data_IF_108763380086
#
_entry.id   IF_108763380086
#
_cell.length_a   1.000
_cell.length_b   1.000
_cell.length_c   1.000
_cell.angle_alpha   90.00
_cell.angle_beta   90.00
_cell.angle_gamma   90.00
#
_symmetry.space_group_name_H-M   'P 1'
#
loop_
_entity.id
_entity.type
_entity.pdbx_description
1 polymer ?
#
# COMPACT_ATOMS: atom_id res chain seq x y z
N UNK A 1 3.12 34.59 8.66
CA UNK A 1 4.77 34.61 7.76
C UNK A 1 4.27 32.61 7.08
N UNK A 2 3.63 32.66 6.28
CA UNK A 2 3.44 31.30 5.72
C UNK A 2 4.73 30.91 5.13
N UNK A 3 5.62 29.60 5.86
CA UNK A 3 6.18 29.37 5.59
C UNK A 3 6.66 29.28 4.00
N UNK A 4 7.98 29.60 3.44
CA UNK A 4 7.63 28.98 1.84
C UNK A 4 8.06 27.46 1.71
N UNK A 5 7.19 26.90 1.16
CA UNK A 5 7.41 25.35 1.14
C UNK A 5 8.73 25.57 -0.06
N UNK A 6 9.54 24.86 0.13
CA UNK A 6 10.52 24.49 -1.34
C UNK A 6 10.16 22.88 -1.46
N UNK A 7 9.61 22.14 -2.94
CA UNK A 7 9.61 20.84 -3.36
C UNK A 7 10.74 20.33 -3.75
N UNK A 8 11.56 19.75 -3.67
CA UNK A 8 12.59 18.70 -4.36
C UNK A 8 11.76 17.16 -5.01
N UNK A 9 11.69 17.59 -6.21
CA UNK A 9 10.83 15.85 -6.91
C UNK A 9 11.80 15.51 -7.56
N UNK A 10 12.26 14.21 -6.97
CA UNK A 10 13.04 13.39 -7.52
C UNK A 10 12.27 12.02 -8.55
N UNK A 11 12.54 12.32 -9.88
CA UNK A 11 11.94 10.80 -10.79
C UNK A 11 13.20 10.36 -11.22
N UNK A 12 12.63 8.96 -11.15
CA UNK A 12 13.72 7.50 -11.43
C UNK A 12 12.67 6.34 -11.90
N UNK A 13 13.63 5.96 -13.06
CA UNK A 13 12.45 4.79 -14.08
C UNK A 13 13.59 4.02 -14.19
N UNK A 14 13.18 2.81 -14.08
CA UNK A 14 14.04 1.85 -14.50
C UNK A 14 14.72 1.76 -16.23
N UNK A 15 13.86 1.81 -17.33
CA UNK A 15 13.86 2.23 -18.23
C UNK A 15 14.68 3.99 -18.79
N UNK A 16 15.73 3.60 -18.69
CA UNK A 16 16.58 4.54 -19.26
C UNK A 16 16.12 5.67 -20.73
N UNK A 17 15.68 4.87 -21.31
CA UNK A 17 15.02 5.64 -22.89
C UNK A 17 14.06 6.58 -22.04
N UNK A 18 12.88 5.20 -21.81
CA UNK A 18 11.30 6.96 -21.13
C UNK A 18 11.91 7.72 -20.38
N UNK A 19 12.95 7.31 -19.33
CA UNK A 19 13.19 8.78 -18.28
C UNK A 19 14.29 9.67 -19.07
N UNK A 20 15.12 9.53 -20.02
CA UNK A 20 15.65 10.64 -20.96
C UNK A 20 14.57 11.02 -22.15
N UNK A 21 13.40 10.16 -22.57
CA UNK A 21 12.26 10.80 -23.41
C UNK A 21 11.25 12.42 -21.96
N UNK A 22 11.49 11.88 -20.72
CA UNK A 22 10.46 12.34 -19.92
C UNK A 22 11.71 14.19 -19.27
N UNK A 23 12.60 13.48 -19.68
CA UNK A 23 13.25 14.55 -19.00
C UNK A 23 13.65 15.67 -20.25
N UNK A 24 13.65 14.99 -21.39
CA UNK A 24 13.34 16.02 -22.81
C UNK A 24 12.28 16.62 -22.96
N UNK A 25 11.19 15.83 -22.44
CA UNK A 25 10.08 16.46 -22.53
C UNK A 25 9.74 17.64 -21.57
N UNK A 26 10.36 17.67 -20.28
CA UNK A 26 10.00 18.48 -19.29
C UNK A 26 10.58 20.07 -19.41
N UNK A 27 12.35 19.42 -20.33
CA UNK A 27 13.13 20.54 -20.72
C UNK A 27 12.26 21.82 -21.96
N UNK A 28 11.84 20.88 -22.82
CA UNK A 28 11.03 21.79 -23.61
C UNK A 28 9.59 22.27 -23.29
N UNK A 29 9.09 21.52 -22.53
CA UNK A 29 7.81 22.47 -21.26
C UNK A 29 8.92 23.87 -20.65
N UNK A 30 9.67 23.31 -20.12
CA UNK A 30 10.26 24.61 -19.28
C UNK A 30 10.92 25.96 -20.30
N UNK A 31 11.09 25.85 -21.38
CA UNK A 31 11.31 26.85 -22.32
C UNK A 31 10.58 27.58 -22.81
N UNK A 32 9.14 26.95 -22.08
CA UNK A 32 8.11 27.24 -23.23
C UNK A 32 7.12 28.31 -22.08
N UNK A 33 6.84 28.08 -20.22
CA UNK A 33 6.49 29.04 -19.87
C UNK A 33 7.05 29.18 -18.73
N UNK A 34 7.16 30.66 -18.04
CA UNK A 34 8.07 31.24 -17.02
C UNK A 34 7.84 30.64 -15.44
N UNK A 35 6.60 30.34 -15.78
CA UNK A 35 5.92 29.58 -13.94
C UNK A 35 6.72 28.02 -14.39
N UNK A 36 7.27 27.65 -15.25
CA UNK A 36 7.40 26.02 -15.62
C UNK A 36 8.76 25.38 -14.50
N UNK A 37 8.17 24.19 -14.48
CA UNK A 37 9.08 23.67 -13.61
C UNK A 37 10.71 23.29 -14.25
N UNK A 38 11.72 23.94 -13.22
CA UNK A 38 13.08 23.93 -13.71
C UNK A 38 13.93 22.41 -13.07
N UNK A 39 14.24 21.75 -14.65
CA UNK A 39 14.73 21.07 -14.75
C UNK A 39 16.33 21.23 -14.12
N UNK A 40 17.18 20.54 -13.62
CA UNK A 40 18.55 20.64 -13.06
C UNK A 40 19.17 19.22 -12.61
N UNK A 41 20.10 18.96 -13.31
CA UNK A 41 21.39 17.63 -13.07
C UNK A 41 22.04 18.18 -12.34
N UNK A 42 22.28 19.45 -11.91
CA UNK A 42 23.50 20.04 -10.90
C UNK A 42 23.78 20.80 -9.84
N UNK A 43 22.42 21.69 -9.70
CA UNK A 43 22.19 22.64 -9.37
C UNK A 43 21.54 22.41 -7.70
N UNK A 44 22.23 22.30 -6.76
CA UNK A 44 21.99 22.43 -5.48
C UNK A 44 21.57 23.68 -5.12
N UNK A 45 22.01 24.59 -5.21
CA UNK A 45 22.27 25.93 -5.09
C UNK A 45 21.03 26.98 -5.78
N UNK A 46 20.09 27.04 -6.24
CA UNK A 46 18.89 27.47 -7.19
C UNK A 46 17.93 27.59 -6.33
N UNK A 47 17.53 28.97 -6.22
CA UNK A 47 15.92 28.88 -5.11
C UNK A 47 14.70 28.94 -5.93
N UNK A 48 14.58 27.41 -6.23
CA UNK A 48 13.18 27.73 -6.77
C UNK A 48 11.99 27.11 -5.88
N UNK A 49 10.85 27.45 -6.26
CA UNK A 49 9.91 27.03 -5.33
C UNK A 49 9.45 25.42 -5.24
N UNK A 50 9.44 24.98 -6.51
CA UNK A 50 9.94 23.38 -7.04
C UNK A 50 10.92 23.35 -8.04
N UNK A 51 11.66 21.98 -7.62
CA UNK A 51 12.63 21.64 -8.38
C UNK A 51 12.59 19.96 -8.98
N UNK A 52 12.73 19.61 -10.20
CA UNK A 52 12.37 18.56 -10.69
C UNK A 52 14.09 18.37 -10.53
N UNK A 53 14.79 17.04 -9.99
CA UNK A 53 16.24 16.27 -10.09
C UNK A 53 15.62 14.90 -11.27
N UNK A 54 16.31 15.00 -11.86
CA UNK A 54 16.65 13.15 -12.88
C UNK A 54 17.77 12.29 -11.89
N UNK A 55 17.34 11.44 -11.39
CA UNK A 55 18.64 10.58 -10.96
C UNK A 55 18.68 9.19 -12.19
N UNK A 56 19.87 9.59 -13.18
CA UNK A 56 20.40 8.40 -13.72
C UNK A 56 21.29 7.46 -12.75
N UNK A 57 20.72 6.21 -12.71
CA UNK A 57 21.51 5.07 -11.69
C UNK A 57 22.47 5.45 -11.36
N UNK A 58 22.98 6.12 -10.15
CA UNK A 58 23.99 5.91 -9.21
C UNK A 58 24.52 4.79 -8.80
N UNK A 59 24.94 3.83 -9.26
CA UNK A 59 25.70 2.62 -8.41
C UNK A 59 26.76 3.21 -7.39
N UNK A 60 26.03 4.19 -6.43
CA UNK A 60 27.65 5.29 -5.58
C UNK A 60 26.86 5.45 -4.35
N UNK A 61 26.46 4.78 -3.93
CA UNK A 61 25.74 5.19 -2.11
C UNK A 61 26.90 5.96 -2.07
N UNK A 62 25.62 7.32 -1.94
CA UNK A 62 25.83 8.51 -0.64
C UNK A 62 26.23 7.85 0.82
N UNK A 63 27.19 7.40 1.43
CA UNK A 63 27.32 7.20 2.55
C UNK A 63 27.32 8.07 3.27
N UNK A 64 26.22 9.24 3.67
CA UNK A 64 26.42 10.43 4.98
C UNK A 64 25.37 9.64 5.71
N UNK A 65 25.67 9.64 7.15
CA UNK A 65 25.20 8.82 8.44
C UNK A 65 23.59 9.24 8.51
N UNK A 66 23.21 7.84 8.36
CA UNK A 66 22.27 8.31 9.26
C UNK A 66 20.43 8.57 8.69
N UNK A 67 20.48 10.18 8.39
CA UNK A 67 19.67 10.84 7.21
C UNK A 67 18.98 10.15 6.05
N UNK A 68 17.96 9.62 5.54
CA UNK A 68 17.05 9.38 4.67
C UNK A 68 17.29 10.77 3.46
N UNK A 69 17.84 11.11 2.61
CA UNK A 69 17.84 11.69 1.42
C UNK A 69 16.18 12.15 1.02
N UNK A 70 15.35 11.65 0.95
CA UNK A 70 14.15 11.93 0.66
C UNK A 70 12.92 11.79 1.45
N UNK A 71 12.47 12.86 2.02
CA UNK A 71 10.86 12.74 2.67
C UNK A 71 10.02 11.47 2.43
N UNK A 72 9.65 11.64 1.33
CA UNK A 72 8.22 10.68 0.45
C UNK A 72 8.64 10.12 -0.77
N UNK A 73 9.21 9.00 -0.85
CA UNK A 73 9.10 8.60 -2.25
C UNK A 73 7.88 7.97 -2.83
N UNK A 74 7.08 8.29 -4.23
CA UNK A 74 6.13 7.71 -4.52
C UNK A 74 6.41 6.42 -5.66
N UNK A 75 5.71 5.48 -5.52
CA UNK A 75 5.72 4.39 -6.26
C UNK A 75 4.37 3.81 -7.24
N UNK A 76 4.13 4.65 -8.43
CA UNK A 76 3.17 4.50 -9.57
C UNK A 76 3.32 2.89 -10.24
N UNK A 77 2.39 2.04 -10.05
CA UNK A 77 2.56 0.73 -10.98
C UNK A 77 3.32 -0.29 -11.12
N UNK A 78 4.51 0.34 -10.01
CA UNK A 78 5.37 -0.53 -10.35
C UNK A 78 6.08 -1.88 -9.88
N UNK A 79 4.74 -2.28 -8.59
CA UNK A 79 4.59 -3.38 -8.53
C UNK A 79 3.79 -4.21 -9.80
N UNK A 80 2.77 -3.78 -10.53
CA UNK A 80 1.65 -4.63 -11.65
C UNK A 80 2.51 -4.73 -12.45
N UNK A 81 3.99 -3.66 -12.97
CA UNK A 81 4.57 -4.05 -13.83
C UNK A 81 5.54 -5.11 -14.33
N UNK A 82 5.86 -5.74 -12.81
CA UNK A 82 6.60 -6.36 -12.82
C UNK A 82 5.76 -8.05 -12.93
N UNK A 83 4.41 -7.88 -13.00
CA UNK A 83 3.51 -8.94 -12.96
C UNK A 83 3.49 -9.87 -14.01
N UNK A 84 4.12 -11.57 -13.85
CA UNK A 84 3.94 -12.40 -14.92
C UNK A 84 2.55 -12.94 -15.26
N UNK A 85 2.37 -13.12 -16.83
CA UNK A 85 0.84 -14.20 -17.12
C UNK A 85 1.34 -15.21 -16.78
N UNK A 86 0.13 -15.64 -15.92
CA UNK A 86 -0.25 -17.25 -15.41
C UNK A 86 -1.51 -17.64 -15.77
N UNK A 87 -1.46 -18.78 -15.73
CA UNK A 87 -2.65 -19.54 -16.33
C UNK A 87 -3.20 -20.59 -14.97
N UNK A 88 -4.29 -20.44 -14.46
CA UNK A 88 -5.03 -21.41 -13.26
C UNK A 88 -6.13 -21.99 -13.28
N UNK A 89 -5.91 -23.35 -12.93
CA UNK A 89 -7.05 -24.13 -12.84
C UNK A 89 -8.01 -23.36 -11.98
N UNK A 90 -9.10 -23.70 -12.87
CA UNK A 90 -10.61 -23.59 -11.86
C UNK A 90 -11.53 -24.61 -11.95
N UNK A 91 -12.27 -24.96 -11.22
CA UNK A 91 -13.31 -25.97 -10.80
C UNK A 91 -14.39 -25.38 -11.31
N UNK A 92 -14.39 -26.12 -12.70
CA UNK A 92 -16.16 -25.95 -13.38
C UNK A 92 -17.01 -26.22 -12.79
N UNK A 93 -18.02 -25.63 -12.77
CA UNK A 93 -19.14 -25.31 -11.78
C UNK A 93 -20.67 -25.46 -12.86
N UNK A 94 -21.52 -26.35 -12.35
CA UNK A 94 -22.40 -27.14 -13.10
C UNK A 94 -23.66 -26.26 -13.59
N UNK A 95 -24.16 -24.76 -12.79
CA UNK A 95 -24.49 -23.48 -13.14
C UNK A 95 -24.36 -22.43 -13.58
N UNK A 96 -23.66 -22.37 -14.91
CA UNK A 96 -23.08 -21.03 -15.08
C UNK A 96 -24.30 -20.18 -15.51
N UNK A 97 -24.05 -18.74 -15.24
CA UNK A 97 -25.16 -17.64 -15.72
C UNK A 97 -25.00 -17.67 -16.95
N UNK A 98 -26.75 -17.41 -17.50
CA UNK A 98 -26.62 -16.71 -18.84
C UNK A 98 -26.18 -15.24 -19.24
N UNK A 99 -25.96 -14.87 -20.59
CA UNK A 99 -25.54 -13.52 -20.88
C UNK A 99 -26.19 -12.49 -20.36
N UNK A 100 -27.65 -12.39 -19.65
CA UNK A 100 -28.27 -11.53 -19.32
C UNK A 100 -27.78 -11.39 -17.60
N UNK A 101 -27.59 -12.30 -16.90
CA UNK A 101 -27.33 -12.95 -15.55
C UNK A 101 -25.98 -12.19 -15.64
N UNK A 102 -24.89 -12.63 -16.34
CA UNK A 102 -23.27 -11.94 -16.34
C UNK A 102 -23.29 -10.44 -16.03
N UNK A 103 -23.04 -10.36 -14.75
CA UNK A 103 -23.08 -9.04 -14.42
C UNK A 103 -21.35 -9.50 -14.12
N UNK A 104 -20.02 -9.25 -15.01
CA UNK A 104 -18.51 -9.28 -14.43
C UNK A 104 -18.01 -8.48 -13.12
N UNK A 105 -18.95 -7.01 -12.86
CA UNK A 105 -18.07 -5.96 -11.91
C UNK A 105 -18.96 -6.89 -10.23
N UNK A 106 -19.85 -7.96 -9.89
CA UNK A 106 -19.89 -8.00 -9.16
C UNK A 106 -18.88 -9.41 -8.71
N UNK A 107 -17.92 -9.82 -9.67
CA UNK A 107 -16.98 -10.88 -9.10
C UNK A 107 -15.80 -10.26 -8.75
N UNK A 108 -15.56 -10.78 -7.64
CA UNK A 108 -13.57 -10.69 -7.39
C UNK A 108 -12.68 -11.13 -8.41
N UNK A 109 -11.95 -10.32 -8.66
CA UNK A 109 -10.57 -10.89 -9.80
C UNK A 109 -9.75 -10.72 -9.05
N UNK A 110 -9.77 -10.69 -7.81
CA UNK A 110 -8.69 -11.58 -6.60
C UNK A 110 -8.80 -12.94 -6.78
N UNK A 111 -7.68 -13.82 -6.96
CA UNK A 111 -7.53 -14.92 -6.19
C UNK A 111 -6.83 -15.01 -4.86
N UNK A 112 -8.01 -15.65 -3.82
CA UNK A 112 -7.70 -16.07 -2.69
C UNK A 112 -6.69 -16.91 -2.58
N UNK A 113 -5.64 -16.37 -1.97
CA UNK A 113 -4.30 -17.04 -1.20
C UNK A 113 -4.48 -17.62 -0.55
N UNK A 114 -3.32 -18.53 0.26
CA UNK A 114 -3.05 -18.79 1.74
C UNK A 114 -2.65 -17.56 2.41
N UNK A 115 -2.65 -17.70 3.63
CA UNK A 115 -2.19 -16.48 4.59
C UNK A 115 -0.32 -16.46 4.89
N UNK A 116 0.25 -17.15 4.10
CA UNK A 116 1.56 -17.43 4.10
C UNK A 116 1.89 -17.04 2.48
N UNK A 117 1.00 -17.21 1.87
CA UNK A 117 1.19 -16.54 0.38
C UNK A 117 1.43 -15.33 -0.28
N UNK A 118 3.22 -15.25 -0.20
CA UNK A 118 3.77 -14.09 -1.10
C UNK A 118 3.59 -13.76 -2.23
N UNK A 119 2.42 -14.32 -2.64
CA UNK A 119 2.29 -13.97 -4.21
C UNK A 119 0.65 -13.69 -3.95
N UNK A 120 0.64 -12.13 -5.41
CA UNK A 120 -0.74 -11.61 -5.13
C UNK A 120 -1.13 -11.72 -6.93
N UNK A 121 -2.11 -12.63 -7.22
CA UNK A 121 -2.86 -12.91 -8.23
C UNK A 121 -4.13 -12.42 -8.57
N UNK A 122 -4.29 -11.35 -9.51
CA UNK A 122 -5.36 -11.24 -10.18
C UNK A 122 -5.76 -12.02 -11.38
N UNK A 123 -7.09 -12.40 -11.64
CA UNK A 123 -7.51 -13.07 -13.25
C UNK A 123 -7.39 -11.47 -14.00
N UNK A 124 -7.50 -12.01 -15.15
CA UNK A 124 -7.19 -10.75 -16.12
C UNK A 124 -9.17 -10.92 -16.70
N UNK A 125 -9.86 -11.89 -16.51
CA UNK A 125 -10.97 -12.45 -17.51
C UNK A 125 -12.11 -12.09 -15.85
N UNK A 126 -13.61 -12.11 -16.15
CA UNK A 126 -14.54 -12.86 -14.71
C UNK A 126 -14.04 -13.94 -14.54
N UNK A 127 -13.75 -14.42 -13.11
CA UNK A 127 -13.52 -15.50 -12.79
C UNK A 127 -15.42 -16.56 -13.09
N UNK A 128 -15.93 -16.02 -13.52
CA UNK A 128 -17.75 -16.61 -13.45
C UNK A 128 -17.96 -16.25 -15.25
N UNK A 129 -18.24 -16.79 -15.61
CA UNK A 129 -18.27 -16.77 -17.44
C UNK A 129 -19.51 -17.95 -17.74
N UNK A 130 -20.35 -17.40 -18.79
CA UNK A 130 -21.60 -17.75 -19.23
C UNK A 130 -20.29 -19.25 -20.13
N UNK A 131 -21.60 -20.26 -20.63
CA UNK A 131 -20.95 -21.03 -21.45
C UNK A 131 -20.32 -20.89 -22.57
N UNK A 132 -20.83 -19.59 -23.49
CA UNK A 132 -20.13 -19.20 -24.08
C UNK A 132 -18.99 -18.17 -24.16
N UNK A 133 -18.68 -17.93 -22.80
CA UNK A 133 -17.53 -16.98 -22.42
C UNK A 133 -16.72 -18.45 -21.96
N UNK A 134 -16.68 -19.48 -21.09
CA UNK A 134 -15.94 -20.51 -21.13
C UNK A 134 -15.49 -21.07 -22.55
N UNK A 135 -16.35 -21.20 -23.69
CA UNK A 135 -15.46 -21.93 -24.28
C UNK A 135 -14.67 -20.94 -25.32
N UNK A 136 -14.90 -19.88 -25.27
CA UNK A 136 -13.71 -18.65 -25.59
C UNK A 136 -12.68 -18.86 -25.20
N UNK A 137 -12.66 -18.60 -23.82
CA UNK A 137 -11.30 -18.48 -22.68
C UNK A 137 -10.82 -19.84 -22.84
N UNK A 138 -11.72 -21.22 -22.96
CA UNK A 138 -10.66 -22.53 -22.93
C UNK A 138 -10.45 -23.12 -24.32
N UNK A 139 -10.65 -21.97 -25.48
CA UNK A 139 -9.83 -22.08 -26.46
C UNK A 139 -8.74 -21.36 -26.49
N UNK A 140 -8.61 -20.49 -26.26
CA UNK A 140 -7.46 -19.50 -26.04
C UNK A 140 -6.28 -20.22 -25.18
N UNK A 141 -6.98 -20.80 -24.10
CA UNK A 141 -6.30 -21.44 -23.07
C UNK A 141 -5.28 -22.44 -23.89
N UNK A 142 -6.14 -23.48 -24.61
CA UNK A 142 -5.93 -24.19 -24.66
C UNK A 142 -4.57 -24.17 -26.34
N UNK A 143 -4.83 -22.97 -26.64
CA UNK A 143 -3.67 -22.80 -27.47
C UNK A 143 -2.56 -22.28 -26.99
N UNK A 144 -2.76 -20.81 -25.97
CA UNK A 144 -1.39 -20.40 -25.48
C UNK A 144 -1.10 -21.81 -24.58
N UNK A 145 -1.61 -21.81 -23.95
CA UNK A 145 -0.68 -23.27 -22.98
C UNK A 145 -0.33 -24.65 -23.93
N UNK A 146 -0.58 -24.64 -25.00
CA UNK A 146 -1.01 -26.23 -26.14
C UNK A 146 -1.12 -27.61 -25.01
N UNK A 147 -2.17 -27.24 -24.23
CA UNK A 147 -1.99 -28.36 -23.58
C UNK A 147 -3.80 -28.49 -23.21
N UNK A 148 -4.90 -29.22 -23.62
CA UNK A 148 -6.56 -29.23 -23.20
C UNK A 148 -6.60 -29.44 -21.74
N UNK A 149 -7.50 -28.67 -21.42
CA UNK A 149 -8.02 -28.62 -19.62
C UNK A 149 -8.54 -30.07 -19.80
N UNK A 150 -8.56 -31.00 -18.38
CA UNK A 150 -9.64 -31.74 -18.22
C UNK A 150 -11.58 -31.49 -18.29
N UNK A 151 -12.13 -31.89 -18.27
CA UNK A 151 -14.42 -32.10 -18.72
C UNK A 151 -14.21 -31.10 -16.85
N UNK A 152 -13.74 -31.27 -15.98
CA UNK A 152 -14.34 -30.89 -14.48
C UNK A 152 -13.22 -29.78 -14.27
N UNK A 153 -12.58 -28.97 -15.15
CA UNK A 153 -11.75 -27.47 -15.37
C UNK A 153 -12.14 -26.89 -16.12
N UNK A 154 -12.02 -25.62 -15.96
CA UNK A 154 -11.53 -24.44 -16.51
C UNK A 154 -9.75 -23.68 -16.38
N UNK A 155 -9.41 -23.04 -17.55
CA UNK A 155 -8.66 -22.21 -16.69
C UNK A 155 -8.59 -20.73 -17.52
N UNK A 156 -8.09 -19.88 -16.26
CA UNK A 156 -8.27 -18.65 -16.33
C UNK A 156 -7.05 -18.02 -16.40
N UNK A 157 -6.76 -17.11 -17.26
CA UNK A 157 -5.98 -16.30 -17.73
C UNK A 157 -5.38 -14.99 -16.17
N UNK A 158 -4.28 -14.76 -15.39
CA UNK A 158 -4.24 -14.50 -14.64
C UNK A 158 -2.80 -13.34 -14.93
N UNK A 159 -2.74 -12.28 -14.30
CA UNK A 159 -1.55 -11.64 -13.83
C UNK A 159 -0.98 -12.12 -12.58
N UNK A 160 0.66 -12.71 -11.36
CA UNK A 160 0.59 -12.62 -10.65
C UNK A 160 2.04 -12.48 -10.36
N UNK A 161 1.86 -11.76 -9.14
CA UNK A 161 3.40 -11.39 -8.49
C UNK A 161 4.18 -11.88 -7.87
N UNK A 162 5.35 -12.06 -7.38
CA UNK A 162 5.88 -13.01 -5.99
C UNK A 162 6.34 -12.27 -5.34
N UNK A 163 6.71 -11.84 -3.79
CA UNK A 163 7.39 -11.11 -3.18
C UNK A 163 8.83 -11.96 -2.85
N UNK A 164 9.07 -13.29 -3.53
CA UNK A 164 10.08 -13.91 -3.43
C UNK A 164 10.92 -13.49 -4.50
N UNK A 165 10.85 -13.27 -5.99
CA UNK A 165 11.47 -11.90 -6.60
C UNK A 165 12.24 -11.45 -6.10
N UNK A 166 13.59 -11.47 -6.12
CA UNK A 166 14.40 -10.74 -5.73
C UNK A 166 14.39 -9.21 -5.99
N UNK A 167 14.27 -9.23 -7.38
CA UNK A 167 13.89 -8.37 -8.01
C UNK A 167 13.03 -7.24 -7.41
N UNK A 168 12.09 -7.40 -6.91
CA UNK A 168 11.32 -6.31 -6.33
C UNK A 168 11.28 -6.73 -4.98
N UNK A 169 11.51 -7.41 -4.17
CA UNK A 169 12.27 -7.20 -2.74
C UNK A 169 13.41 -6.28 -3.03
N UNK A 170 14.24 -6.24 -3.66
CA UNK A 170 15.43 -5.30 -3.85
C UNK A 170 15.04 -3.88 -4.28
N UNK A 171 13.97 -3.28 -5.01
CA UNK A 171 13.49 -2.28 -4.96
C UNK A 171 13.19 -1.76 -4.25
N UNK A 172 11.61 -2.47 -3.79
CA UNK A 172 11.25 -2.00 -2.23
C UNK A 172 12.45 -1.82 -0.98
N UNK A 173 13.58 -2.14 -0.90
CA UNK A 173 14.79 -2.10 0.19
C UNK A 173 15.57 -1.04 -0.42
N UNK A 174 15.57 -0.76 -1.47
CA UNK A 174 15.98 0.82 -2.11
C UNK A 174 15.27 1.62 -1.55
N UNK A 175 14.32 1.84 -2.31
CA UNK A 175 13.40 2.67 -2.06
C UNK A 175 12.85 3.20 -0.64
N UNK A 176 13.09 2.29 0.26
CA UNK A 176 12.89 2.00 1.71
C UNK A 176 14.31 2.90 1.86
N UNK A 177 15.51 2.58 1.65
CA UNK A 177 16.40 3.12 2.52
C UNK A 177 16.83 4.51 2.08
N UNK A 178 16.07 4.87 0.44
CA UNK A 178 16.43 6.63 0.13
C UNK A 178 15.04 7.36 1.14
N UNK A 179 14.23 6.81 1.31
CA UNK A 179 12.76 7.29 1.51
C UNK A 179 12.17 7.25 3.06
N UNK A 180 11.89 8.51 3.03
CA UNK A 180 11.55 8.02 4.45
C UNK A 180 10.19 7.37 4.37
N UNK A 181 9.45 7.82 3.94
CA UNK A 181 8.17 7.65 3.72
C UNK A 181 7.90 7.02 2.13
N UNK A 182 7.13 5.70 1.85
CA UNK A 182 6.60 5.33 0.80
C UNK A 182 5.41 5.39 0.11
N UNK A 183 4.65 6.16 -0.44
CA UNK A 183 3.37 5.80 -0.85
C UNK A 183 3.34 5.19 -2.40
N UNK A 184 2.69 4.08 -2.29
CA UNK A 184 2.72 2.95 -3.64
C UNK A 184 1.32 3.23 -3.82
N UNK A 185 0.95 3.14 -5.34
CA UNK A 185 -0.12 3.42 -5.78
C UNK A 185 -0.55 2.05 -6.68
N UNK A 186 -0.71 0.92 -6.39
CA UNK A 186 -0.84 0.11 -7.50
C UNK A 186 -2.09 -1.23 -7.74
N UNK A 187 -2.47 -2.10 -8.22
CA UNK A 187 -3.21 -2.65 -7.69
C UNK A 187 -3.28 -3.90 -7.31
N UNK A 188 -1.99 -4.87 -7.09
CA UNK A 188 -2.00 -5.91 -7.03
C UNK A 188 -1.17 -6.16 -5.46
N UNK A 189 -0.33 -4.72 -5.09
CA UNK A 189 -0.04 -4.92 -3.88
C UNK A 189 -0.57 -5.18 -2.80
N UNK A 190 -0.71 -6.12 -1.76
CA UNK A 190 -1.12 -5.99 -0.56
C UNK A 190 -0.68 -5.56 0.79
N UNK A 191 -1.33 -5.46 2.21
CA UNK A 191 -0.90 -4.82 3.15
C UNK A 191 0.22 -6.25 3.50
N UNK A 192 -0.80 -7.21 3.75
CA UNK A 192 0.08 -8.85 4.09
C UNK A 192 1.96 -9.16 3.42
N UNK A 193 1.86 -8.85 2.62
CA UNK A 193 2.71 -8.84 1.46
C UNK A 193 4.17 -8.11 1.84
N UNK A 194 3.59 -6.62 2.11
CA UNK A 194 4.81 -6.05 2.85
C UNK A 194 4.90 -6.31 4.37
N UNK A 195 3.91 -6.27 5.40
CA UNK A 195 4.19 -6.87 6.63
C UNK A 195 5.19 -8.14 7.05
N UNK A 196 4.74 -8.89 5.86
CA UNK A 196 5.75 -9.75 5.66
C UNK A 196 7.11 -9.97 5.08
N UNK A 197 7.50 -8.75 4.61
CA UNK A 197 8.99 -8.03 4.37
C UNK A 197 10.08 -7.36 5.89
N UNK A 198 9.09 -6.97 6.84
CA UNK A 198 9.19 -6.80 7.77
C UNK A 198 9.03 -5.18 7.42
N UNK A 199 8.40 -4.70 6.28
CA UNK A 199 8.19 -3.17 5.98
C UNK A 199 7.01 -2.99 6.61
N UNK A 200 6.96 -1.59 7.45
CA UNK A 200 5.53 -1.08 8.58
C UNK A 200 4.86 -0.47 7.42
N UNK A 201 3.45 -1.37 7.68
CA UNK A 201 2.28 -0.52 6.68
C UNK A 201 1.67 0.24 7.50
N UNK A 202 1.75 1.36 7.18
CA UNK A 202 0.93 2.91 8.25
C UNK A 202 -0.20 3.04 7.67
N UNK A 203 -0.80 3.04 5.98
CA UNK A 203 -1.76 3.20 5.59
C UNK A 203 -2.08 2.14 4.54
N UNK A 204 -3.20 2.04 4.77
CA UNK A 204 -3.91 1.26 3.37
C UNK A 204 -5.50 1.37 2.70
N UNK A 205 -5.22 2.09 1.99
CA UNK A 205 -6.92 2.09 1.01
C UNK A 205 -6.77 2.30 -0.34
N UNK A 206 -7.82 1.42 0.02
CA UNK A 206 -8.55 0.95 -1.29
C UNK A 206 -9.70 1.96 -2.52
N UNK A 207 -9.03 2.13 -3.44
CA UNK A 207 -10.30 3.14 -4.07
C UNK A 207 -11.62 2.43 -4.95
N UNK A 208 -12.50 2.77 -4.83
CA UNK A 208 -14.38 2.51 -4.99
C UNK A 208 -14.06 1.53 -6.88
N UNK A 209 -13.52 2.54 -7.55
CA UNK A 209 -13.49 2.99 -8.73
C UNK A 209 -13.00 2.25 -9.41
N UNK A 210 -10.75 2.44 -9.49
CA UNK A 210 -10.31 2.00 -10.08
C UNK A 210 -9.78 0.72 -9.65
N UNK A 211 -10.22 0.13 -8.47
CA UNK A 211 -9.21 -0.99 -7.81
C UNK A 211 -8.23 -1.06 -7.33
N UNK A 212 -7.91 0.05 -7.39
CA UNK A 212 -6.15 0.47 -7.13
C UNK A 212 -5.97 0.25 -5.29
N UNK A 213 -5.00 0.17 -4.97
CA UNK A 213 -4.24 0.04 -3.69
C UNK A 213 -3.77 1.37 -3.37
N UNK A 214 -4.03 2.27 -2.45
CA UNK A 214 -2.56 2.89 -2.16
C UNK A 214 -2.51 2.80 -0.68
N UNK A 215 -1.40 2.15 -0.57
CA UNK A 215 0.02 1.92 0.58
C UNK A 215 0.69 2.71 0.64
N UNK A 216 0.75 3.24 1.78
CA UNK A 216 1.53 4.01 2.72
C UNK A 216 2.54 3.41 3.60
N UNK A 217 3.86 3.21 3.82
CA UNK A 217 4.61 2.18 4.45
C UNK A 217 6.26 2.91 4.66
N UNK A 218 6.57 2.33 5.62
CA UNK A 218 7.82 3.02 6.34
C UNK A 218 8.40 1.82 6.95
N UNK A 219 10.25 1.97 6.58
CA UNK A 219 11.01 1.21 7.38
C UNK A 219 11.36 2.03 8.79
N UNK A 220 11.11 2.87 9.08
CA UNK A 220 11.31 4.19 9.96
C UNK A 220 10.77 3.26 11.59
N UNK A 221 11.24 3.10 12.37
CA UNK A 221 10.85 3.50 13.66
C UNK A 221 9.74 4.46 14.26
N UNK A 222 8.58 4.64 14.29
CA UNK A 222 7.92 6.34 14.86
C UNK A 222 8.46 6.52 15.96
N UNK A 223 9.71 6.49 16.63
CA UNK A 223 10.20 7.41 17.44
C UNK A 223 9.57 8.39 18.58
N UNK A 224 9.10 9.03 17.34
CA UNK A 224 8.58 10.51 17.98
C UNK A 224 7.43 10.15 18.63
N UNK A 225 5.96 9.42 18.00
CA UNK A 225 4.96 8.59 18.29
C UNK A 225 5.22 7.55 19.91
N UNK A 226 6.32 6.71 19.82
CA UNK A 226 6.29 6.20 20.90
C UNK A 226 7.01 6.80 22.18
N UNK A 227 7.78 7.96 22.12
CA UNK A 227 7.72 9.31 23.08
C UNK A 227 6.43 9.45 23.56
N UNK A 228 5.71 9.99 22.67
CA UNK A 228 4.60 10.51 22.95
C UNK A 228 3.38 9.57 23.99
N UNK A 229 3.31 8.72 23.09
CA UNK A 229 2.77 7.50 23.66
C UNK A 229 2.85 7.11 25.36
N UNK A 230 4.38 6.55 25.44
CA UNK A 230 4.81 6.49 26.59
C UNK A 230 4.58 7.89 27.73
N UNK A 231 5.18 9.00 26.95
CA UNK A 231 4.42 10.16 28.31
C UNK A 231 3.21 9.94 28.61
N UNK A 232 2.11 9.66 27.67
CA UNK A 232 0.79 9.71 27.60
C UNK A 232 0.32 8.70 28.98
N UNK A 233 1.44 7.82 29.09
CA UNK A 233 0.77 6.49 29.84
C UNK A 233 1.62 6.53 31.52
N UNK A 234 2.28 7.68 31.24
CA UNK A 234 3.15 7.45 32.46
C UNK A 234 2.47 9.09 33.16
N UNK A 235 1.53 9.64 32.62
CA UNK A 235 0.59 10.70 32.71
C UNK A 235 -0.61 10.00 33.89
N UNK A 236 -0.99 8.52 33.49
CA UNK A 236 -1.98 7.87 34.40
C UNK A 236 -1.53 7.18 35.25
N UNK A 237 -0.01 7.36 35.99
CA UNK A 237 0.57 6.58 37.75
C UNK A 237 -0.03 5.53 37.82
N UNK A 238 0.23 4.83 36.50
CA UNK A 238 0.22 3.62 36.66
C UNK A 238 0.98 2.35 37.29
N UNK A 239 1.78 3.33 37.97
CA UNK A 239 2.80 2.40 38.59
C UNK A 239 3.77 1.29 37.99
N UNK A 240 3.98 1.55 36.95
CA UNK A 240 4.80 0.89 35.84
C UNK A 240 6.23 1.12 35.96
N UNK A 241 7.49 0.68 35.91
CA UNK A 241 8.55 0.94 35.50
C UNK A 241 8.72 1.49 33.74
N UNK A 242 9.87 2.37 34.15
CA UNK A 242 10.42 3.06 32.64
C UNK A 242 10.41 1.90 31.05
N UNK A 243 10.97 0.50 31.39
CA UNK A 243 11.27 -0.39 30.56
C UNK A 243 9.50 -1.12 30.44
N UNK A 244 8.90 -1.25 31.22
CA UNK A 244 7.65 -1.61 31.23
C UNK A 244 6.73 -0.70 30.44
N UNK A 245 6.82 0.35 31.04
CA UNK A 245 6.18 1.65 29.92
C UNK A 245 6.63 1.77 28.31
N UNK A 246 7.92 1.33 28.16
CA UNK A 246 8.51 1.77 26.56
C UNK A 246 7.55 0.42 26.41
N UNK A 247 7.78 -0.95 26.66
CA UNK A 247 7.15 -1.96 25.80
C UNK A 247 5.24 -1.40 25.90
N UNK A 248 5.31 -1.54 26.91
CA UNK A 248 3.51 -1.07 26.49
C UNK A 248 3.35 -0.03 25.64
N UNK A 249 3.89 1.01 25.04
CA UNK A 249 4.14 2.24 24.36
C UNK A 249 3.97 1.47 23.01
N UNK A 250 5.17 0.56 23.07
CA UNK A 250 4.99 -0.17 21.70
C UNK A 250 4.52 -0.86 21.28
N UNK A 251 3.67 -1.65 22.40
CA UNK A 251 2.49 -2.56 21.98
C UNK A 251 1.31 -1.90 21.94
N UNK A 252 0.73 -0.71 22.33
CA UNK A 252 -0.50 -0.16 21.84
C UNK A 252 -0.14 0.90 20.53
N UNK A 253 1.26 1.25 20.16
CA UNK A 253 1.61 1.40 18.46
C UNK A 253 0.79 0.34 17.80
N UNK A 254 1.41 -1.01 17.67
CA UNK A 254 1.20 -2.04 16.91
C UNK A 254 -0.17 -2.55 17.24
N UNK A 255 -1.11 -2.73 18.06
CA UNK A 255 -2.27 -2.81 18.33
C UNK A 255 -3.28 -1.69 17.54
N UNK A 256 -3.06 -0.78 17.48
CA UNK A 256 -3.30 0.60 16.70
C UNK A 256 -3.22 0.68 15.36
N UNK A 257 -1.89 0.19 15.06
CA UNK A 257 -1.84 0.26 13.50
C UNK A 257 -2.29 -1.00 13.06
N UNK A 258 -3.14 -2.32 13.79
CA UNK A 258 -3.65 -3.12 13.17
C UNK A 258 -5.03 -2.53 13.24
N UNK A 259 -5.86 -1.67 13.80
CA UNK A 259 -7.15 -1.45 13.97
C UNK A 259 -7.10 -0.19 12.71
N UNK A 260 -6.43 0.98 12.66
CA UNK A 260 -6.26 2.26 11.80
C UNK A 260 -4.94 2.35 11.76
N UNK A 261 -4.77 2.69 10.67
CA UNK A 261 -3.54 3.25 10.49
C UNK A 261 -2.93 4.73 10.47
N UNK A 262 -4.43 5.69 9.89
CA UNK A 262 -4.58 6.88 10.07
C UNK A 262 -4.35 7.80 11.63
N UNK A 263 -4.85 6.89 12.54
CA UNK A 263 -5.10 7.17 13.72
C UNK A 263 -3.40 7.11 14.24
N UNK A 264 -2.18 6.35 13.64
CA UNK A 264 -1.35 6.28 13.90
C UNK A 264 -0.80 7.22 13.31
N UNK A 265 -0.59 7.72 11.92
CA UNK A 265 -0.17 9.00 11.73
C UNK A 265 -0.50 10.39 11.76
N UNK A 266 -1.95 10.56 12.09
CA UNK A 266 -2.50 11.61 13.12
C UNK A 266 -1.65 11.66 14.33
N UNK A 267 -1.70 10.55 15.19
CA UNK A 267 -0.95 10.95 16.35
C UNK A 267 0.38 10.96 16.42
N UNK A 268 1.46 10.84 14.89
CA UNK A 268 2.78 10.77 15.07
C UNK A 268 2.86 12.46 14.91
N UNK A 269 2.04 13.21 13.55
CA UNK A 269 1.89 14.72 13.44
C UNK A 269 1.51 15.45 14.18
N UNK A 270 0.66 15.27 15.42
CA UNK A 270 -0.17 15.76 16.08
C UNK A 270 -0.30 14.94 18.28
N UNK A 271 0.46 15.42 18.51
CA UNK A 271 0.14 14.71 20.59
C UNK A 271 -0.59 14.95 20.74
N UNK A 272 -2.14 15.26 20.32
CA UNK A 272 -3.20 15.33 20.72
C UNK A 272 -3.57 13.77 20.16
N UNK A 273 -3.35 13.50 19.77
CA UNK A 273 -3.84 12.25 19.16
C UNK A 273 -3.48 11.09 19.38
N UNK A 274 -2.08 11.40 20.40
CA UNK A 274 -1.60 10.04 21.12
C UNK A 274 -2.69 9.12 22.08
N UNK A 275 -3.64 10.66 22.50
CA UNK A 275 -4.84 9.98 23.44
C UNK A 275 -6.02 8.77 23.26
N UNK A 276 -6.37 9.09 21.50
CA UNK A 276 -7.51 8.92 20.43
C UNK A 276 -6.40 7.43 20.55
N UNK A 277 -5.56 7.25 20.20
CA UNK A 277 -4.60 5.97 19.74
C UNK A 277 -4.80 4.78 20.97
N UNK A 278 -4.35 5.35 22.32
CA UNK A 278 -4.65 4.70 23.53
C UNK A 278 -5.54 4.40 23.71
N UNK A 279 -7.29 5.60 23.76
CA UNK A 279 -8.42 5.07 23.65
C UNK A 279 -8.68 4.03 22.49
N UNK A 280 -8.93 3.98 21.48
CA UNK A 280 -8.41 3.21 20.66
C UNK A 280 -8.76 1.95 21.15
N UNK A 281 -7.36 1.23 21.22
CA UNK A 281 -7.09 0.32 21.76
C UNK A 281 -7.12 -0.27 23.14
N UNK A 282 -7.65 0.61 24.13
CA UNK A 282 -8.54 0.22 25.40
C UNK A 282 -9.67 -0.01 25.29
N UNK A 283 -10.34 0.81 24.54
CA UNK A 283 -11.99 0.08 24.06
C UNK A 283 -11.89 -1.39 23.33
N UNK A 284 -10.75 -1.58 22.27
CA UNK A 284 -11.04 -3.04 21.70
C UNK A 284 -11.03 -4.08 22.80
N UNK A 285 -9.45 -3.78 23.70
CA UNK A 285 -9.14 -4.58 24.91
C UNK A 285 -10.41 -5.12 25.69
N UNK A 286 -11.11 -3.75 25.91
CA UNK A 286 -12.56 -4.03 26.55
C UNK A 286 -13.61 -4.92 26.17
N UNK A 287 -13.61 -4.63 25.00
CA UNK A 287 -14.72 -5.90 23.82
C UNK A 287 -14.52 -6.77 24.04
N UNK A 288 -13.38 -7.10 23.68
CA UNK A 288 -12.25 -8.78 23.56
C UNK A 288 -12.77 -9.32 24.93
N UNK A 289 -12.55 -8.44 26.10
CA UNK A 289 -12.47 -9.00 27.38
C UNK A 289 -14.37 -9.17 27.54
N UNK A 290 -15.24 -8.33 27.20
CA UNK A 290 -16.51 -8.95 27.43
C UNK A 290 -17.27 -9.67 26.25
N UNK A 291 -16.70 -10.13 25.17
CA UNK A 291 -16.68 -10.96 24.24
C UNK A 291 -16.36 -12.39 24.40
N UNK A 292 -15.50 -12.42 25.33
CA UNK A 292 -14.45 -13.53 25.44
C UNK A 292 -13.92 -15.03 24.26
N UNK A 293 -14.76 -15.51 24.58
CA UNK A 293 -14.25 -16.68 23.19
C UNK A 293 -15.13 -15.97 21.67
N UNK A 294 -16.10 -14.89 21.91
CA UNK A 294 -16.29 -14.94 20.86
C UNK A 294 -15.82 -13.26 20.27
N UNK A 295 -14.21 -13.67 20.92
CA UNK A 295 -14.04 -12.06 20.05
C UNK A 295 -13.75 -12.19 18.54
N UNK A 296 -14.27 -10.91 17.87
CA UNK A 296 -13.97 -10.57 16.34
C UNK A 296 -12.58 -10.68 15.84
N UNK A 297 -12.90 -11.45 14.56
CA UNK A 297 -11.87 -11.79 13.97
C UNK A 297 -10.90 -10.71 13.36
N UNK A 298 -11.79 -9.54 12.79
CA UNK A 298 -11.42 -8.67 12.18
C UNK A 298 -12.13 -7.07 12.93
N UNK A 299 -11.21 -6.19 12.69
CA UNK A 299 -11.86 -4.73 13.47
C UNK A 299 -11.17 -3.52 12.74
N UNK A 300 -12.20 -2.39 12.64
CA UNK A 300 -12.50 -1.76 11.63
C UNK A 300 -12.65 -0.39 12.43
N UNK A 301 -12.13 0.77 11.73
CA UNK A 301 -12.29 1.97 12.31
C UNK A 301 -13.08 2.68 11.42
N UNK A 302 -14.33 2.83 11.56
CA UNK A 302 -15.42 3.24 10.91
C UNK A 302 -15.28 5.00 10.18
N UNK A 303 -14.15 5.45 10.90
CA UNK A 303 -13.76 7.09 10.13
C UNK A 303 -12.98 6.81 9.26
N UNK A 304 -11.72 5.71 9.14
CA UNK A 304 -10.88 5.48 7.85
C UNK A 304 -12.20 4.96 6.51
N UNK A 305 -13.36 4.66 6.91
CA UNK A 305 -14.43 4.29 5.61
C UNK A 305 -15.46 4.59 5.87
N UNK A 306 -15.23 6.41 6.25
CA UNK A 306 -16.59 7.21 6.41
C UNK A 306 -16.99 7.49 4.99
N UNK A 307 -16.33 7.59 3.53
CA UNK A 307 -16.54 7.89 2.74
C UNK A 307 -17.11 6.52 1.96
N UNK A 308 -16.82 5.62 2.65
CA UNK A 308 -17.83 4.34 2.62
C UNK A 308 -19.59 4.49 2.77
N UNK A 309 -19.44 5.32 3.95
CA UNK A 309 -21.22 5.45 4.48
C UNK A 309 -21.73 7.25 3.94
N UNK A 310 -20.99 7.85 2.88
CA UNK A 310 -21.18 9.06 2.13
C UNK A 310 -20.83 10.10 3.69
N UNK A 311 -20.27 9.80 4.00
CA UNK A 311 -19.86 11.11 5.56
C UNK A 311 -18.18 11.71 5.10
N UNK A 312 -18.05 12.82 5.71
CA UNK A 312 -16.58 13.18 5.51
C UNK A 312 -15.99 12.69 6.72
N UNK A 313 -14.87 12.29 6.48
CA UNK A 313 -13.55 11.87 7.36
C UNK A 313 -13.80 12.78 8.64
N UNK A 314 -13.18 12.53 10.19
CA UNK A 314 -13.21 12.89 11.09
C UNK A 314 -14.67 13.44 12.05
N UNK A 315 -15.77 12.04 11.52
CA UNK A 315 -17.39 12.37 12.05
C UNK A 315 -18.09 11.22 12.47
N UNK A 316 -16.74 9.97 12.97
CA UNK A 316 -17.43 8.78 13.13
C UNK A 316 -16.49 8.12 14.12
N UNK A 317 -16.69 8.13 15.65
CA UNK A 317 -16.34 7.77 16.56
C UNK A 317 -16.74 6.24 16.93
N UNK A 318 -16.61 5.08 16.04
CA UNK A 318 -16.85 4.51 16.16
C UNK A 318 -16.14 2.86 15.88
N UNK A 319 -15.65 2.02 16.36
CA UNK A 319 -15.07 0.54 16.15
C UNK A 319 -16.40 -0.50 15.89
N UNK A 320 -15.98 -1.22 15.11
CA UNK A 320 -16.39 -2.00 14.69
C UNK A 320 -15.70 -3.71 14.52
N UNK A 321 -16.33 -4.51 15.17
CA UNK A 321 -15.66 -5.97 15.45
C UNK A 321 -16.56 -6.99 14.61
N UNK A 322 -15.99 -7.51 13.31
CA UNK A 322 -16.56 -8.64 13.06
C UNK A 322 -16.15 -10.17 13.38
#
# INVERSE_FOLDING_TARGET
DQEEVHCNVLVRHRDRARLSGVYTELLERSENDPDAVVVSETSRNFMSKLRIGVMLDVAGGSKSGGAREIDVAFLHDVVSRQAREQWFPVPALPDNPSLLQHVPARWSYRRVTAEDELKATSYLTCPRQPDAGWAYIDAVANVVRRQSHGPDEHYLPARQISFQDGGLKGMFDEVHKLAEWVATYDDLLDKRQLAAQGINVIRYRRQRTHGRNMVVSSTSELRILHVLVKRRLAELSLGLDDDRLAGLARRMIEDANAISGDIVLRAAKRGVSAGELIGLVLSRALVEEELGDRAAVAWFLLDDYAEWLGQKEEGIADILGI
#
